data_IF_165431083468
#
_entry.id   IF_165431083468
#
_cell.length_a   1.000
_cell.length_b   1.000
_cell.length_c   1.000
_cell.angle_alpha   90.00
_cell.angle_beta   90.00
_cell.angle_gamma   90.00
#
_symmetry.space_group_name_H-M   'P 1'
#
loop_
_entity.id
_entity.type
_entity.pdbx_description
1 polymer ?
#
# COMPACT_ATOMS: atom_id res chain seq x y z
N UNK A 1 9.57 -0.40 -15.47
CA UNK A 1 10.36 -1.62 -15.23
C UNK A 1 9.23 -3.05 -14.97
N UNK A 2 9.52 -4.16 -15.44
CA UNK A 2 8.45 -5.03 -14.86
C UNK A 2 9.12 -5.91 -14.43
N UNK A 3 8.77 -6.80 -13.24
CA UNK A 3 9.05 -7.74 -12.84
C UNK A 3 8.29 -8.93 -13.29
N UNK A 4 9.42 -9.88 -13.19
CA UNK A 4 9.03 -11.18 -13.67
C UNK A 4 9.10 -12.22 -12.65
N UNK A 5 8.19 -13.11 -12.04
CA UNK A 5 7.64 -14.06 -11.66
C UNK A 5 9.14 -15.08 -11.56
N UNK A 6 9.73 -15.02 -10.14
CA UNK A 6 11.15 -15.95 -10.46
C UNK A 6 10.39 -17.46 -10.23
N UNK A 7 10.97 -18.43 -11.36
CA UNK A 7 10.45 -19.68 -10.99
C UNK A 7 11.84 -20.52 -11.02
N UNK A 8 12.01 -20.83 -9.25
CA UNK A 8 13.14 -21.50 -9.19
C UNK A 8 12.85 -23.35 -9.44
N UNK A 9 13.96 -23.18 -10.31
CA UNK A 9 14.76 -24.68 -10.50
C UNK A 9 14.55 -25.17 -9.45
N UNK A 10 14.82 -24.95 -8.24
CA UNK A 10 14.20 -25.65 -7.05
C UNK A 10 12.98 -26.48 -6.32
N UNK A 11 12.06 -25.80 -7.49
CA UNK A 11 10.52 -25.77 -7.28
C UNK A 11 10.13 -26.12 -5.62
N UNK A 12 10.68 -25.40 -4.65
CA UNK A 12 10.24 -25.13 -3.51
C UNK A 12 8.85 -23.32 -3.43
N UNK A 13 7.99 -23.81 -3.42
CA UNK A 13 6.78 -22.59 -3.58
C UNK A 13 7.12 -21.67 -2.32
N UNK A 14 7.93 -22.12 -1.27
CA UNK A 14 8.50 -20.75 -0.52
C UNK A 14 9.67 -20.04 -0.62
N UNK A 15 10.11 -20.22 -1.65
CA UNK A 15 11.61 -19.49 -2.23
C UNK A 15 10.69 -18.52 -3.09
N UNK A 16 11.40 -17.76 -2.56
CA UNK A 16 10.94 -16.10 -3.51
C UNK A 16 9.32 -15.71 -3.01
N UNK A 17 8.72 -16.03 -2.08
CA UNK A 17 7.06 -16.25 -1.83
C UNK A 17 6.50 -14.51 -1.97
N UNK A 18 7.08 -13.81 -1.02
CA UNK A 18 6.58 -12.63 -1.22
C UNK A 18 6.75 -11.75 -2.57
N UNK A 19 7.63 -12.16 -3.36
CA UNK A 19 8.04 -11.37 -4.28
C UNK A 19 6.97 -12.06 -5.37
N UNK A 20 7.10 -13.46 -5.59
CA UNK A 20 5.56 -14.05 -6.40
C UNK A 20 4.11 -13.51 -6.01
N UNK A 21 3.84 -13.29 -4.95
CA UNK A 21 2.97 -12.54 -4.54
C UNK A 21 2.56 -11.14 -5.03
N UNK A 22 3.50 -10.24 -4.92
CA UNK A 22 3.55 -8.72 -4.91
C UNK A 22 3.51 -8.72 -6.26
N UNK A 23 4.64 -8.87 -7.53
CA UNK A 23 4.82 -9.70 -9.12
C UNK A 23 3.73 -9.23 -9.60
N UNK A 24 2.38 -9.39 -9.45
CA UNK A 24 1.21 -9.15 -10.32
C UNK A 24 0.49 -7.48 -9.79
N UNK A 25 0.83 -7.40 -8.65
CA UNK A 25 0.44 -6.29 -8.06
C UNK A 25 1.16 -5.29 -8.65
N UNK A 26 2.63 -5.15 -8.41
CA UNK A 26 3.79 -4.50 -9.20
C UNK A 26 3.45 -3.97 -10.48
N UNK A 27 3.27 -5.23 -11.24
CA UNK A 27 2.86 -5.34 -12.92
C UNK A 27 1.85 -4.10 -13.31
N UNK A 28 0.92 -3.97 -12.65
CA UNK A 28 -0.17 -3.43 -12.87
C UNK A 28 -0.62 -2.01 -12.03
N UNK A 29 0.76 -1.35 -11.18
CA UNK A 29 1.21 -0.25 -11.00
C UNK A 29 1.09 0.91 -12.04
N UNK A 30 0.62 2.03 -11.82
CA UNK A 30 1.14 2.89 -13.10
C UNK A 30 2.62 3.49 -13.09
N UNK A 31 3.11 3.77 -14.14
CA UNK A 31 4.26 4.33 -14.74
C UNK A 31 4.57 5.62 -13.72
N UNK A 32 3.72 6.12 -13.56
CA UNK A 32 3.58 7.33 -12.47
C UNK A 32 3.78 7.18 -11.35
N UNK A 33 3.02 6.04 -10.51
CA UNK A 33 3.42 5.74 -9.26
C UNK A 33 4.73 5.23 -9.46
N UNK A 34 5.45 4.25 -10.07
CA UNK A 34 6.84 3.54 -10.09
C UNK A 34 7.87 4.61 -10.11
N UNK A 35 7.84 5.73 -10.78
CA UNK A 35 8.37 6.80 -11.33
C UNK A 35 8.52 7.87 -10.20
N UNK A 36 7.58 7.70 -8.83
CA UNK A 36 7.78 8.80 -7.92
C UNK A 36 9.19 9.00 -7.19
N UNK A 37 9.36 9.77 -6.58
CA UNK A 37 11.30 9.90 -6.19
C UNK A 37 10.88 9.93 -4.70
N UNK A 38 10.28 10.50 -4.41
CA UNK A 38 10.25 10.41 -2.87
C UNK A 38 9.17 9.06 -2.20
N UNK A 39 9.20 9.13 -1.31
CA UNK A 39 9.12 7.68 -0.61
C UNK A 39 7.83 7.56 -0.28
N UNK A 40 7.44 9.25 0.63
CA UNK A 40 6.25 9.43 1.25
C UNK A 40 5.36 9.22 -0.11
N UNK A 41 5.42 10.07 -0.58
CA UNK A 41 4.69 10.78 -2.15
C UNK A 41 4.35 8.75 -2.52
N UNK A 42 5.69 7.37 -2.55
CA UNK A 42 4.91 6.52 -3.23
C UNK A 42 4.06 5.86 -2.38
N UNK A 43 4.23 6.12 -0.80
CA UNK A 43 3.53 5.33 0.04
C UNK A 43 2.02 5.52 -0.25
N UNK A 44 2.03 6.56 -0.28
CA UNK A 44 0.37 7.71 -0.44
C UNK A 44 -0.02 7.17 -1.49
N UNK A 45 0.49 7.15 -2.80
CA UNK A 45 -0.17 6.66 -4.03
C UNK A 45 -0.58 5.09 -4.24
N UNK A 46 0.54 4.23 -3.68
CA UNK A 46 0.10 3.03 -3.43
C UNK A 46 -0.92 2.67 -2.63
N UNK A 47 -1.38 3.49 -1.76
CA UNK A 47 -2.25 2.80 -0.49
C UNK A 47 -3.24 3.26 -1.25
N UNK A 48 -3.45 4.77 -1.86
CA UNK A 48 -4.92 4.50 -3.02
C UNK A 48 -4.88 4.01 -3.78
N UNK A 49 -4.02 3.54 -4.94
CA UNK A 49 -4.15 2.25 -6.02
C UNK A 49 -4.32 1.04 -5.56
N UNK A 50 -3.48 0.58 -4.48
CA UNK A 50 -3.97 -1.09 -4.20
C UNK A 50 -4.92 -1.18 -3.07
N UNK A 51 -5.40 -0.30 -1.89
CA UNK A 51 -6.35 -0.26 -1.46
C UNK A 51 -7.63 0.52 -1.09
N UNK A 52 -7.59 1.77 -2.06
CA UNK A 52 -8.78 2.91 -1.94
C UNK A 52 -8.63 3.52 -0.94
N UNK A 53 -9.00 4.88 -1.07
CA UNK A 53 -9.72 5.78 -0.34
C UNK A 53 -9.78 5.28 1.32
N UNK A 54 -10.40 3.92 1.49
CA UNK A 54 -11.12 3.50 3.07
C UNK A 54 -10.85 3.37 4.27
N UNK A 55 -9.30 3.53 3.82
CA UNK A 55 -8.38 3.59 5.07
C UNK A 55 -7.78 4.78 6.02
N UNK A 56 -8.35 6.31 5.59
CA UNK A 56 -8.44 7.31 5.72
C UNK A 56 -9.11 7.51 7.15
N UNK A 57 -10.44 7.00 7.37
CA UNK A 57 -11.66 6.79 8.20
C UNK A 57 -11.02 6.40 9.86
N UNK A 58 -9.84 6.13 9.64
CA UNK A 58 -9.44 5.60 11.03
C UNK A 58 -8.86 6.91 11.84
N UNK A 59 -8.64 8.10 10.96
CA UNK A 59 -7.87 9.57 11.20
C UNK A 59 -8.88 10.50 11.96
N UNK A 60 -10.11 10.08 11.71
CA UNK A 60 -11.70 11.05 11.34
C UNK A 60 -11.89 10.87 13.21
N UNK A 61 -11.83 9.72 14.02
CA UNK A 61 -12.28 9.37 15.44
C UNK A 61 -11.84 10.32 16.60
N UNK A 62 -10.49 10.58 16.60
CA UNK A 62 -9.76 11.09 17.38
C UNK A 62 -9.86 12.71 17.75
N UNK A 63 -10.40 13.32 16.89
CA UNK A 63 -10.63 14.70 16.82
C UNK A 63 -12.03 14.83 17.32
N UNK A 64 -13.06 13.66 16.80
CA UNK A 64 -14.23 14.20 17.01
C UNK A 64 -14.47 13.65 18.96
N UNK A 65 -13.69 12.86 19.45
CA UNK A 65 -13.63 12.70 21.14
C UNK A 65 -13.04 14.19 21.80
N UNK A 66 -12.16 14.40 21.38
CA UNK A 66 -12.05 16.05 21.70
C UNK A 66 -12.63 17.03 22.18
N UNK A 67 -13.96 16.92 20.86
CA UNK A 67 -14.98 17.96 20.99
C UNK A 67 -16.16 17.56 21.95
N UNK A 68 -16.45 16.03 22.28
CA UNK A 68 -17.59 15.89 23.00
C UNK A 68 -17.12 16.18 24.49
N UNK A 69 -15.70 16.23 24.85
CA UNK A 69 -15.72 16.28 26.32
C UNK A 69 -15.24 17.98 26.45
N UNK A 70 -15.37 18.48 25.37
CA UNK A 70 -15.51 20.11 25.69
C UNK A 70 -16.47 20.93 26.30
N UNK A 71 -18.14 20.03 25.66
CA UNK A 71 -19.22 20.45 26.20
C UNK A 71 -19.79 20.31 27.49
N UNK A 72 -18.63 19.58 28.11
CA UNK A 72 -19.57 19.07 29.25
C UNK A 72 -18.81 19.58 30.95
N UNK A 73 -19.27 20.91 30.61
CA UNK A 73 -18.50 22.05 31.86
C UNK A 73 -19.79 23.28 32.21
#
# INVERSE_FOLDING_TARGET
MRLTRELTKRSSYRYNFLTNRVVSKWNNLSQDSVSLKSINSFKSRIDNELFGNGHNKRRKTVKALQGLNADRR
#
